data_IF_827613612346
#
_entry.id   IF_827613612346
#
_cell.length_a   1.000
_cell.length_b   1.000
_cell.length_c   1.000
_cell.angle_alpha   90.00
_cell.angle_beta   90.00
_cell.angle_gamma   90.00
#
_symmetry.space_group_name_H-M   'P 1'
#
loop_
_entity.id
_entity.type
_entity.pdbx_description
1 polymer ?
#
# COMPACT_ATOMS: atom_id res chain seq x y z
N UNK A 1 30.96 1.54 53.81
CA UNK A 1 30.09 2.30 52.77
C UNK A 1 30.98 2.56 51.39
N UNK A 2 32.08 2.14 51.28
CA UNK A 2 33.02 2.37 49.82
C UNK A 2 32.91 1.43 48.88
N UNK A 3 31.35 0.37 48.66
CA UNK A 3 31.42 -0.21 47.89
C UNK A 3 30.04 0.11 46.82
N UNK A 4 29.30 1.10 46.98
CA UNK A 4 28.34 1.59 46.28
C UNK A 4 28.77 2.91 45.32
N UNK A 5 29.75 3.31 45.76
CA UNK A 5 30.44 4.23 44.44
C UNK A 5 30.50 4.08 43.10
N UNK A 6 31.49 2.56 43.31
CA UNK A 6 31.90 2.26 41.80
C UNK A 6 30.83 1.94 41.11
N UNK A 7 29.67 1.33 41.37
CA UNK A 7 28.31 1.06 40.49
C UNK A 7 27.86 1.89 39.60
N UNK A 8 28.11 3.08 40.00
CA UNK A 8 27.13 4.04 39.17
C UNK A 8 28.17 4.82 38.32
N UNK A 9 29.05 4.93 38.34
CA UNK A 9 30.40 5.27 37.02
C UNK A 9 30.04 4.19 35.89
N UNK A 10 30.34 2.90 36.11
CA UNK A 10 30.40 2.27 35.14
C UNK A 10 28.99 1.71 34.95
N UNK A 11 27.41 2.10 35.21
CA UNK A 11 26.36 2.19 34.77
C UNK A 11 26.21 3.58 33.90
N UNK A 12 26.83 4.57 34.06
CA UNK A 12 26.56 5.64 32.61
C UNK A 12 27.49 5.42 31.88
N UNK A 13 28.76 5.58 31.85
CA UNK A 13 29.47 4.75 30.96
C UNK A 13 29.00 4.22 30.09
N UNK A 14 28.46 2.66 30.30
CA UNK A 14 27.34 1.80 29.52
C UNK A 14 26.36 2.46 28.76
N UNK A 15 25.59 3.32 29.11
CA UNK A 15 24.09 4.12 28.86
C UNK A 15 24.89 4.93 27.97
N UNK A 16 25.95 6.03 28.07
CA UNK A 16 26.32 6.93 27.25
C UNK A 16 26.62 6.24 26.17
N UNK A 17 27.52 4.87 26.28
CA UNK A 17 27.98 4.74 24.85
C UNK A 17 27.03 3.95 23.71
N UNK A 18 25.38 3.54 24.91
CA UNK A 18 24.12 3.73 23.28
C UNK A 18 23.58 4.74 23.27
N UNK A 19 24.53 5.67 23.41
CA UNK A 19 23.54 6.92 22.84
C UNK A 19 24.19 7.58 21.48
N UNK A 20 25.59 6.76 21.51
CA UNK A 20 26.61 6.96 20.68
C UNK A 20 26.77 6.21 19.72
N UNK A 21 25.86 5.89 18.12
CA UNK A 21 26.08 4.40 17.51
C UNK A 21 26.83 5.25 16.64
N UNK A 22 28.17 4.91 16.30
CA UNK A 22 29.52 5.08 15.54
C UNK A 22 29.21 4.09 14.72
N UNK A 23 28.59 2.77 14.72
CA UNK A 23 28.64 1.60 14.03
C UNK A 23 27.85 1.80 12.60
N UNK A 24 28.63 1.51 11.80
CA UNK A 24 28.26 1.08 10.17
C UNK A 24 28.23 -0.24 9.76
N UNK A 25 26.79 -0.59 9.14
CA UNK A 25 26.48 -1.83 8.53
C UNK A 25 26.48 -1.51 7.01
N UNK A 26 27.62 -2.05 6.43
CA UNK A 26 27.36 -1.95 4.73
C UNK A 26 26.81 -3.14 4.52
N UNK A 27 26.10 -3.01 3.26
CA UNK A 27 25.52 -3.99 2.68
C UNK A 27 26.77 -5.68 2.17
N UNK A 28 26.84 -6.66 2.57
CA UNK A 28 27.65 -7.20 1.58
C UNK A 28 27.82 -7.01 -0.01
N UNK A 29 28.99 -7.26 -0.44
CA UNK A 29 29.40 -7.47 -1.69
C UNK A 29 28.40 -7.83 -2.42
N UNK A 30 27.78 -9.12 -2.34
CA UNK A 30 26.75 -9.67 -3.13
C UNK A 30 25.79 -8.54 -3.33
N UNK A 31 25.09 -8.12 -2.11
CA UNK A 31 24.14 -7.46 -2.39
C UNK A 31 23.90 -6.22 -2.96
N UNK A 32 24.84 -5.50 -3.05
CA UNK A 32 25.77 -4.51 -4.00
C UNK A 32 25.61 -4.84 -5.15
N UNK A 33 25.93 -5.89 -5.64
CA UNK A 33 26.46 -6.58 -7.00
C UNK A 33 24.96 -6.40 -7.51
N UNK A 34 24.34 -7.22 -6.80
CA UNK A 34 22.95 -7.84 -7.02
C UNK A 34 21.45 -6.62 -7.08
N UNK A 35 22.03 -5.80 -6.30
CA UNK A 35 20.95 -4.40 -6.20
C UNK A 35 20.33 -3.93 -7.29
N UNK A 36 18.60 -4.00 -7.40
CA UNK A 36 18.60 -2.60 -8.37
C UNK A 36 18.42 -1.69 -8.72
N UNK A 37 18.72 -0.76 -7.70
CA UNK A 37 19.44 0.48 -7.95
C UNK A 37 21.13 1.01 -7.05
N UNK A 38 21.86 0.98 -8.15
CA UNK A 38 23.11 1.12 -7.86
C UNK A 38 23.47 2.60 -7.67
N UNK A 39 24.45 2.77 -6.81
CA UNK A 39 24.44 3.61 -6.24
C UNK A 39 24.84 4.65 -7.18
N UNK A 40 25.26 4.57 -8.18
CA UNK A 40 25.86 5.74 -9.43
C UNK A 40 24.30 6.64 -9.41
N UNK A 41 22.76 6.02 -8.89
CA UNK A 41 21.82 6.70 -9.55
C UNK A 41 21.76 8.30 -8.57
N UNK A 42 22.39 7.58 -7.37
CA UNK A 42 22.30 8.77 -6.59
C UNK A 42 23.03 9.79 -7.03
N UNK A 43 23.99 9.77 -7.73
CA UNK A 43 24.91 10.94 -8.45
C UNK A 43 24.26 11.43 -9.91
N UNK A 44 23.86 10.18 -10.38
CA UNK A 44 22.60 10.88 -11.42
C UNK A 44 21.53 12.08 -11.07
N UNK A 45 21.02 11.39 -9.98
CA UNK A 45 19.78 12.05 -9.84
C UNK A 45 19.83 13.42 -9.21
N UNK A 46 21.74 13.63 -8.65
CA UNK A 46 22.14 14.72 -7.99
C UNK A 46 22.35 15.77 -8.60
N UNK A 47 22.69 15.08 -9.75
CA UNK A 47 23.40 16.12 -11.41
C UNK A 47 22.00 17.11 -11.97
N UNK A 48 20.79 15.88 -11.92
CA UNK A 48 19.69 16.49 -12.90
C UNK A 48 18.62 15.73 -12.70
N UNK A 49 18.37 16.42 -11.34
CA UNK A 49 16.34 15.70 -10.96
C UNK A 49 15.25 15.33 -11.69
N UNK A 50 15.33 15.75 -12.19
CA UNK A 50 13.81 15.95 -13.25
C UNK A 50 14.66 14.82 -14.35
N UNK A 51 15.70 15.13 -14.71
CA UNK A 51 15.73 14.29 -16.15
C UNK A 51 15.99 13.02 -15.45
N UNK A 52 16.78 12.74 -14.58
CA UNK A 52 16.42 11.36 -13.95
C UNK A 52 15.55 10.61 -13.29
N UNK A 53 14.54 11.26 -12.56
CA UNK A 53 12.93 10.89 -13.07
C UNK A 53 12.14 10.27 -14.64
N UNK A 54 12.12 11.64 -15.03
CA UNK A 54 11.99 11.28 -16.75
C UNK A 54 12.15 9.97 -17.12
N UNK A 55 13.78 9.65 -16.96
CA UNK A 55 14.60 8.34 -17.72
C UNK A 55 13.22 7.64 -16.88
N UNK A 56 13.22 7.73 -15.38
CA UNK A 56 12.66 5.94 -15.08
C UNK A 56 11.17 5.74 -15.37
N UNK A 57 10.77 7.09 -15.39
CA UNK A 57 9.52 7.02 -15.29
C UNK A 57 8.81 6.19 -16.89
N UNK A 58 9.80 6.93 -17.94
CA UNK A 58 9.35 6.30 -19.54
C UNK A 58 10.11 5.33 -19.34
N UNK A 59 10.94 4.41 -19.18
CA UNK A 59 11.25 3.58 -19.05
C UNK A 59 10.64 2.36 -18.25
N UNK A 60 10.09 2.47 -16.81
CA UNK A 60 9.65 1.44 -16.12
C UNK A 60 8.26 1.38 -16.39
N UNK A 61 7.68 2.33 -16.50
CA UNK A 61 6.10 2.47 -16.27
C UNK A 61 5.27 2.85 -18.08
N UNK A 62 4.43 1.90 -18.58
CA UNK A 62 3.97 1.86 -19.66
C UNK A 62 2.58 3.11 -19.50
N UNK A 63 2.66 3.97 -20.63
CA UNK A 63 1.65 4.92 -20.26
C UNK A 63 0.95 4.69 -21.34
N UNK A 64 -0.34 5.00 -21.19
CA UNK A 64 -1.69 5.42 -22.55
C UNK A 64 -1.49 6.57 -23.13
N UNK A 65 -0.36 7.55 -22.41
CA UNK A 65 -0.40 8.68 -22.79
C UNK A 65 0.93 8.91 -22.37
N UNK A 66 2.27 9.18 -22.75
CA UNK A 66 3.58 9.31 -22.39
C UNK A 66 3.28 11.25 -21.62
N UNK A 67 3.92 11.27 -20.66
CA UNK A 67 4.02 13.27 -20.38
C UNK A 67 4.70 13.83 -21.07
N UNK A 68 4.74 15.04 -21.33
CA UNK A 68 5.37 15.90 -21.81
C UNK A 68 6.09 16.45 -20.47
N UNK A 69 4.98 17.34 -19.60
CA UNK A 69 5.83 18.10 -18.35
C UNK A 69 6.47 17.09 -17.08
N UNK A 70 7.39 17.70 -16.64
CA UNK A 70 8.01 15.90 -15.50
C UNK A 70 7.61 16.61 -14.22
N UNK A 71 7.51 18.01 -13.94
CA UNK A 71 7.12 18.75 -12.77
C UNK A 71 6.44 20.10 -12.74
N UNK A 72 5.51 20.25 -12.61
CA UNK A 72 4.84 21.86 -12.37
C UNK A 72 4.91 21.82 -10.89
N UNK A 73 5.51 22.76 -10.55
CA UNK A 73 6.14 23.71 -9.18
C UNK A 73 5.55 24.99 -9.25
N UNK A 74 4.40 25.14 -9.98
CA UNK A 74 4.15 26.61 -10.21
C UNK A 74 2.96 26.81 -8.98
N UNK A 75 2.96 25.87 -8.42
CA UNK A 75 1.87 26.08 -6.66
C UNK A 75 2.58 25.57 -5.68
N UNK A 76 3.93 26.13 -4.97
CA UNK A 76 3.86 25.29 -3.69
C UNK A 76 3.28 25.22 -2.48
N UNK A 77 3.56 24.00 -1.64
CA UNK A 77 3.83 22.83 -1.55
C UNK A 77 3.13 21.89 -2.61
N UNK A 78 2.43 22.04 -3.65
CA UNK A 78 1.55 21.16 -4.36
C UNK A 78 1.81 21.10 -5.77
N UNK A 79 3.09 20.44 -5.56
CA UNK A 79 3.93 19.74 -6.60
C UNK A 79 3.31 18.98 -7.56
N UNK A 80 2.92 18.90 -8.57
CA UNK A 80 2.60 17.68 -9.43
C UNK A 80 3.52 17.24 -10.54
N UNK A 81 3.96 16.11 -10.12
CA UNK A 81 4.64 15.10 -11.28
C UNK A 81 4.02 14.72 -12.42
N UNK A 82 4.70 14.72 -13.90
CA UNK A 82 4.08 13.98 -15.04
C UNK A 82 2.45 14.01 -15.16
N UNK A 83 2.09 15.50 -14.75
CA UNK A 83 0.79 16.10 -14.93
C UNK A 83 -0.27 15.82 -16.33
N UNK A 84 0.43 15.57 -17.55
CA UNK A 84 -0.31 15.89 -18.82
C UNK A 84 -0.47 13.92 -18.92
N UNK A 85 0.76 13.27 -18.29
CA UNK A 85 0.58 11.77 -18.87
C UNK A 85 -0.75 10.74 -18.20
N UNK A 86 -0.73 10.10 -19.23
CA UNK A 86 -1.98 9.07 -18.69
C UNK A 86 -1.39 7.41 -18.66
N UNK A 87 -2.13 7.21 -17.54
CA UNK A 87 -1.66 5.73 -17.31
C UNK A 87 -3.22 4.90 -16.11
N UNK A 88 -2.63 3.70 -16.03
CA UNK A 88 -3.67 3.26 -15.21
C UNK A 88 -2.57 2.36 -14.08
N UNK A 89 -2.82 2.39 -13.02
CA UNK A 89 -1.65 1.93 -11.65
C UNK A 89 -2.35 0.03 -12.25
N UNK A 90 -3.50 -0.06 -11.89
CA UNK A 90 -3.92 -1.57 -12.33
C UNK A 90 -3.11 -2.14 -12.76
N UNK A 91 -3.30 -2.01 -14.59
CA UNK A 91 -2.70 -2.06 -15.69
C UNK A 91 -1.11 -2.59 -15.76
N UNK A 92 -0.34 -1.56 -14.78
CA UNK A 92 1.28 -1.51 -14.86
C UNK A 92 1.24 -2.76 -13.80
N UNK A 93 0.70 -2.60 -12.63
CA UNK A 93 0.85 -3.77 -12.12
C UNK A 93 0.24 -5.15 -12.17
N UNK A 94 -0.16 -5.38 -13.01
CA UNK A 94 -0.69 -6.68 -14.03
C UNK A 94 -0.74 -6.94 -15.11
N UNK A 95 -1.49 -6.04 -15.88
CA UNK A 95 -2.02 -6.67 -17.09
C UNK A 95 -0.90 -6.79 -18.18
N UNK A 96 0.05 -5.92 -18.32
CA UNK A 96 1.59 -5.61 -18.78
C UNK A 96 2.21 -6.46 -18.73
N UNK A 97 2.31 -7.69 -17.26
CA UNK A 97 3.02 -8.69 -17.11
C UNK A 97 2.27 -10.28 -17.13
N UNK A 98 0.95 -10.11 -18.01
CA UNK A 98 0.44 -11.62 -18.24
C UNK A 98 0.96 -12.56 -19.26
N UNK A 99 1.18 -11.83 -20.43
CA UNK A 99 1.94 -12.08 -21.30
C UNK A 99 3.40 -13.13 -21.72
N UNK A 100 4.11 -12.35 -20.46
CA UNK A 100 5.47 -13.15 -19.92
C UNK A 100 5.75 -13.76 -18.98
N UNK A 101 5.33 -12.96 -17.83
CA UNK A 101 4.76 -13.74 -16.58
C UNK A 101 3.56 -14.42 -15.79
N UNK A 102 2.64 -14.59 -16.88
CA UNK A 102 0.95 -14.77 -16.15
C UNK A 102 1.31 -16.06 -15.34
N UNK A 103 1.67 -17.03 -15.19
CA UNK A 103 2.21 -18.18 -14.56
C UNK A 103 2.92 -17.69 -13.05
N UNK A 104 3.63 -16.90 -13.02
CA UNK A 104 4.49 -16.17 -12.11
C UNK A 104 3.90 -16.26 -10.68
N UNK A 105 4.32 -16.55 -10.09
CA UNK A 105 4.02 -16.01 -8.50
C UNK A 105 4.04 -14.53 -8.49
N UNK A 106 2.55 -13.61 -8.39
CA UNK A 106 2.95 -12.41 -7.76
C UNK A 106 2.89 -12.84 -6.69
N UNK A 107 2.35 -12.95 -5.50
CA UNK A 107 2.78 -12.83 -3.95
C UNK A 107 2.43 -14.61 -3.53
N UNK A 108 2.99 -14.50 -2.24
CA UNK A 108 2.72 -15.86 -1.40
C UNK A 108 2.39 -15.06 0.13
N UNK A 109 0.65 -15.75 0.46
CA UNK A 109 0.46 -15.19 1.27
C UNK A 109 0.30 -16.30 2.34
N UNK A 110 0.56 -16.26 3.70
CA UNK A 110 0.38 -16.65 5.05
C UNK A 110 -0.33 -16.08 5.89
N UNK A 111 -1.32 -17.02 6.15
CA UNK A 111 -2.42 -16.58 7.46
C UNK A 111 -1.52 -16.76 8.51
N UNK A 112 -2.67 -16.00 9.98
CA UNK A 112 -2.08 -16.30 10.99
C UNK A 112 -2.07 -17.60 11.47
N UNK A 113 -3.48 -18.39 11.21
CA UNK A 113 -3.35 -19.80 11.36
C UNK A 113 -2.22 -20.84 10.88
N UNK A 114 -1.62 -19.79 10.06
CA UNK A 114 -0.51 -21.04 9.03
C UNK A 114 -1.39 -22.01 7.43
N UNK A 115 -2.56 -21.05 6.98
CA UNK A 115 -2.85 -21.56 5.88
C UNK A 115 -1.81 -20.10 4.65
N UNK A 116 -1.65 -20.85 3.35
CA UNK A 116 -1.18 -20.42 2.55
C UNK A 116 -1.70 -20.65 1.23
N UNK A 117 -1.51 -19.61 0.49
CA UNK A 117 -1.70 -19.20 -0.66
C UNK A 117 -0.73 -19.18 -2.07
N UNK A 118 -0.70 -19.68 -3.00
CA UNK A 118 0.73 -18.64 -3.91
C UNK A 118 -0.55 -18.69 -5.18
N UNK A 119 -0.66 -16.82 -5.40
CA UNK A 119 -1.18 -15.98 -6.12
C UNK A 119 -0.53 -15.57 -7.75
N UNK A 120 -0.77 -16.42 -8.25
CA UNK A 120 -0.28 -15.88 -10.01
C UNK A 120 -0.28 -14.58 -9.99
N UNK A 121 0.10 -14.26 -11.35
CA UNK A 121 -0.28 -12.81 -11.99
C UNK A 121 -1.60 -13.11 -13.09
N UNK A 122 -2.01 -13.92 -13.59
CA UNK A 122 -3.22 -14.55 -13.95
C UNK A 122 -3.99 -14.84 -12.94
N UNK A 123 -3.95 -15.43 -11.83
CA UNK A 123 -5.40 -15.25 -10.85
C UNK A 123 -5.45 -13.97 -10.39
N UNK A 124 -4.37 -13.57 -9.88
CA UNK A 124 -4.64 -12.03 -8.99
C UNK A 124 -5.51 -11.01 -10.48
N UNK A 125 -4.88 -10.92 -11.24
CA UNK A 125 -5.73 -10.00 -12.52
C UNK A 125 -7.35 -10.92 -12.65
N UNK A 126 -7.67 -12.29 -12.76
CA UNK A 126 -9.03 -12.58 -12.61
C UNK A 126 -9.92 -11.81 -11.73
N UNK A 127 -8.98 -12.37 -10.49
CA UNK A 127 -9.92 -11.72 -9.36
C UNK A 127 -10.16 -10.35 -9.19
N UNK A 128 -8.74 -9.62 -9.80
CA UNK A 128 -9.33 -7.98 -9.61
C UNK A 128 -10.08 -7.47 -10.88
N UNK A 129 -10.18 -8.14 -11.78
CA UNK A 129 -11.15 -8.03 -13.32
C UNK A 129 -12.94 -8.39 -12.53
N UNK A 130 -13.08 -9.36 -11.86
CA UNK A 130 -14.21 -9.69 -11.45
C UNK A 130 -15.07 -8.82 -10.16
N UNK A 131 -13.85 -8.43 -9.45
CA UNK A 131 -14.15 -7.20 -8.27
C UNK A 131 -14.61 -6.13 -8.92
N UNK A 132 -13.86 -5.57 -9.63
CA UNK A 132 -13.77 -3.99 -10.69
C UNK A 132 -15.16 -4.08 -11.31
N UNK A 133 -15.66 -5.35 -11.84
CA UNK A 133 -16.75 -5.64 -12.78
C UNK A 133 -18.32 -5.55 -11.50
N UNK A 134 -17.71 -6.26 -10.48
CA UNK A 134 -18.79 -6.07 -9.66
C UNK A 134 -19.01 -4.53 -8.66
N UNK A 135 -17.93 -3.87 -8.23
CA UNK A 135 -18.27 -2.06 -7.91
C UNK A 135 -18.48 -1.60 -9.24
N UNK A 136 -18.48 -1.71 -10.47
CA UNK A 136 -18.98 -0.98 -11.38
C UNK A 136 -20.86 -0.66 -11.32
N UNK A 137 -20.90 -2.48 -11.19
CA UNK A 137 -22.43 -2.67 -11.21
C UNK A 137 -23.28 -2.25 -9.77
N UNK A 138 -22.08 -2.06 -8.87
CA UNK A 138 -23.03 -1.07 -7.87
C UNK A 138 -22.98 0.23 -7.67
N UNK A 139 -22.70 0.87 -9.13
CA UNK A 139 -22.72 2.14 -9.32
C UNK A 139 -21.31 2.87 -8.75
N UNK A 140 -20.24 2.44 -8.86
CA UNK A 140 -18.44 2.88 -8.45
C UNK A 140 -18.56 3.38 -10.04
N UNK A 141 -17.73 4.62 -9.69
CA UNK A 141 -17.49 5.37 -10.76
C UNK A 141 -16.02 5.90 -10.69
N UNK A 142 -15.32 6.77 -12.13
CA UNK A 142 -13.89 6.93 -11.43
C UNK A 142 -14.02 8.07 -10.52
N UNK A 143 -13.19 8.26 -9.72
CA UNK A 143 -13.01 9.32 -8.57
C UNK A 143 -13.94 9.01 -7.18
N UNK A 144 -15.02 7.91 -7.38
CA UNK A 144 -15.64 7.81 -6.18
C UNK A 144 -14.65 6.90 -5.58
N UNK A 145 -15.14 7.32 -4.07
CA UNK A 145 -14.10 6.73 -2.71
C UNK A 145 -14.78 5.66 -1.90
N UNK A 146 -13.99 4.47 -2.17
CA UNK A 146 -14.24 3.05 -1.36
C UNK A 146 -13.42 2.89 -0.36
N UNK A 147 -13.91 2.53 1.03
CA UNK A 147 -13.00 2.40 2.10
C UNK A 147 -13.18 0.77 2.01
N UNK A 148 -11.90 0.41 2.53
CA UNK A 148 -11.65 -1.05 2.44
C UNK A 148 -11.59 -1.14 3.96
N UNK A 149 -11.69 -1.89 4.86
CA UNK A 149 -11.23 -2.68 5.63
C UNK A 149 -11.28 -3.82 6.23
N UNK A 150 -10.18 -4.41 5.90
CA UNK A 150 -10.10 -6.19 5.78
C UNK A 150 -9.11 -6.34 6.82
N UNK A 151 -8.36 -7.50 7.06
CA UNK A 151 -7.23 -7.84 7.00
C UNK A 151 -6.17 -8.19 6.39
N UNK A 152 -5.10 -8.80 6.74
CA UNK A 152 -4.03 -9.23 5.94
C UNK A 152 -4.46 -10.13 5.18
N UNK A 153 -5.21 -10.19 3.79
CA UNK A 153 -5.84 -11.26 3.29
C UNK A 153 -5.37 -10.92 1.80
N UNK A 154 -5.58 -11.87 1.12
CA UNK A 154 -5.39 -11.37 -0.66
C UNK A 154 -6.11 -10.60 -1.18
N UNK A 155 -7.67 -10.69 -0.89
CA UNK A 155 -8.71 -9.76 -0.87
C UNK A 155 -8.46 -8.59 -0.82
N UNK A 156 -7.45 -7.92 0.01
CA UNK A 156 -7.13 -6.55 0.51
C UNK A 156 -6.14 -6.06 -1.14
N UNK A 157 -5.39 -6.77 -1.27
CA UNK A 157 -4.90 -6.79 -2.63
C UNK A 157 -5.73 -6.81 -3.73
N UNK A 158 -6.30 -7.46 -4.26
CA UNK A 158 -7.86 -7.56 -5.13
C UNK A 158 -8.39 -6.06 -5.03
N UNK A 159 -8.88 -5.96 -3.91
CA UNK A 159 -9.56 -4.82 -3.63
C UNK A 159 -8.95 -3.38 -4.17
N UNK A 160 -7.50 -3.33 -3.66
CA UNK A 160 -6.95 -1.76 -3.62
C UNK A 160 -6.83 -2.19 -5.42
N UNK A 161 -6.33 -2.99 -6.07
CA UNK A 161 -6.09 -2.90 -7.46
C UNK A 161 -7.38 -3.33 -8.21
N UNK A 162 -8.41 -3.27 -7.60
CA UNK A 162 -10.02 -3.17 -8.27
C UNK A 162 -10.36 -1.55 -8.55
N UNK A 163 -10.20 -1.32 -7.32
CA UNK A 163 -10.67 0.59 -7.41
C UNK A 163 -9.40 0.76 -8.29
N UNK A 164 -8.26 0.85 -8.17
CA UNK A 164 -7.79 1.76 -9.34
C UNK A 164 -7.47 1.21 -10.76
N UNK A 165 -7.85 -0.40 -10.81
CA UNK A 165 -8.52 -0.38 -12.29
C UNK A 165 -9.85 0.38 -12.71
N UNK A 166 -10.43 0.88 -12.03
CA UNK A 166 -11.80 1.61 -12.58
C UNK A 166 -11.14 2.89 -11.82
N UNK A 167 -10.59 3.52 -11.63
CA UNK A 167 -10.39 4.73 -11.53
C UNK A 167 -11.22 5.45 -10.08
N UNK A 168 -10.98 4.44 -9.28
CA UNK A 168 -11.90 4.69 -7.74
C UNK A 168 -10.25 5.23 -6.72
N UNK A 169 -10.96 6.13 -6.25
CA UNK A 169 -9.86 6.14 -4.74
C UNK A 169 -10.61 4.87 -4.03
N UNK A 170 -9.22 4.49 -3.66
CA UNK A 170 -9.30 3.17 -1.95
C UNK A 170 -8.68 4.41 -1.26
N UNK A 171 -9.85 4.04 0.39
CA UNK A 171 -8.86 4.20 1.49
C UNK A 171 -8.80 3.28 2.29
N UNK A 172 -7.91 2.60 2.38
CA UNK A 172 -7.74 1.48 3.44
C UNK A 172 -7.00 1.61 4.94
N UNK A 173 -8.54 0.86 5.47
CA UNK A 173 -8.25 1.49 6.86
C UNK A 173 -7.84 0.20 7.71
N UNK A 174 -7.12 0.08 8.52
CA UNK A 174 -6.27 -0.84 9.41
C UNK A 174 -7.55 -1.56 10.90
N UNK A 175 -7.90 -2.82 10.12
CA UNK A 175 -8.49 -3.67 10.57
C UNK A 175 -8.70 -4.07 12.18
N UNK A 176 -8.08 -3.15 13.11
CA UNK A 176 -8.02 -3.48 14.68
C UNK A 176 -8.69 -1.89 15.09
N UNK A 177 -9.08 -1.20 14.30
CA UNK A 177 -10.07 0.19 14.62
C UNK A 177 -11.19 -0.42 14.93
N UNK A 178 -11.59 0.87 15.80
CA UNK A 178 -13.28 0.71 16.30
C UNK A 178 -14.45 1.42 15.04
N UNK A 179 -15.65 1.27 15.18
CA UNK A 179 -16.46 1.73 14.48
C UNK A 179 -16.93 2.66 14.30
N UNK A 180 -16.35 3.53 15.48
CA UNK A 180 -16.70 5.43 15.43
C UNK A 180 -15.08 5.30 14.34
N UNK A 181 -13.45 4.99 14.32
CA UNK A 181 -12.42 5.12 14.08
C UNK A 181 -12.83 4.87 12.63
N UNK A 182 -13.50 3.99 12.48
CA UNK A 182 -14.30 3.36 11.04
C UNK A 182 -14.91 4.51 10.38
N UNK A 183 -15.99 4.80 11.40
CA UNK A 183 -17.25 6.34 10.29
C UNK A 183 -16.23 7.26 10.34
N UNK A 184 -15.44 7.81 11.11
CA UNK A 184 -14.58 9.41 10.66
C UNK A 184 -14.20 8.74 9.38
N UNK A 185 -13.21 8.29 9.24
CA UNK A 185 -12.81 7.63 7.63
C UNK A 185 -13.54 7.63 6.70
N UNK A 186 -14.27 7.03 7.21
CA UNK A 186 -16.07 6.92 5.42
C UNK A 186 -16.48 8.37 5.86
N UNK A 187 -16.68 9.44 6.60
CA UNK A 187 -17.10 10.57 7.03
C UNK A 187 -16.09 11.79 5.82
N UNK A 188 -14.88 11.68 6.16
CA UNK A 188 -13.75 12.78 5.98
C UNK A 188 -13.63 12.09 4.65
N UNK A 189 -13.35 10.93 3.80
CA UNK A 189 -13.86 10.18 2.43
C UNK A 189 -14.81 10.77 1.84
N UNK A 190 -15.47 10.68 2.48
CA UNK A 190 -17.27 10.68 1.72
C UNK A 190 -17.36 9.14 1.34
N UNK A 191 -17.02 8.29 1.68
CA UNK A 191 -16.65 7.03 0.88
C UNK A 191 -18.84 6.38 0.91
N UNK A 192 -18.99 5.84 -0.51
CA UNK A 192 -20.13 5.11 -0.42
C UNK A 192 -20.52 3.54 -0.53
N UNK A 193 -19.20 3.11 -0.97
CA UNK A 193 -18.80 1.41 -0.74
C UNK A 193 -17.86 1.10 0.58
N UNK A 194 -18.10 0.74 1.11
CA UNK A 194 -17.34 -0.02 2.58
C UNK A 194 -16.65 -1.94 2.01
N UNK A 195 -15.95 -1.84 1.32
CA UNK A 195 -15.16 -3.39 1.63
C UNK A 195 -15.24 -4.14 2.79
N UNK A 196 -15.25 -4.80 3.57
CA UNK A 196 -15.10 -5.68 4.59
C UNK A 196 -14.92 -7.37 4.18
N UNK A 197 -14.91 -7.89 5.48
CA UNK A 197 -14.80 -9.41 5.92
C UNK A 197 -15.89 -9.48 7.62
N UNK A 198 -16.54 -10.93 7.03
CA UNK A 198 -17.11 -11.48 8.49
C UNK A 198 -15.95 -10.96 9.41
N UNK A 199 -14.63 -11.77 9.52
CA UNK A 199 -14.03 -11.61 10.77
C UNK A 199 -12.57 -11.40 9.87
N UNK A 200 -11.66 -11.39 10.93
CA UNK A 200 -10.14 -11.36 10.44
C UNK A 200 -9.38 -12.11 11.85
N UNK A 201 -8.50 -13.16 11.48
CA UNK A 201 -7.55 -12.95 12.69
C UNK A 201 -6.65 -12.31 13.09
N UNK A 202 -6.29 -12.31 14.27
CA UNK A 202 -5.23 -10.84 14.71
C UNK A 202 -5.17 -11.61 16.16
N UNK A 203 -3.70 -11.85 16.64
CA UNK A 203 -2.93 -12.28 17.85
C UNK A 203 -3.35 -13.30 18.74
N UNK A 204 -4.29 -14.27 17.61
CA UNK A 204 -4.76 -15.40 18.41
C UNK A 204 -6.16 -15.77 17.96
N UNK A 205 -6.70 -14.22 17.82
CA UNK A 205 -8.58 -14.45 17.86
C UNK A 205 -9.20 -13.56 16.53
N UNK A 206 -10.16 -13.66 16.43
CA UNK A 206 -11.00 -13.20 15.46
C UNK A 206 -11.25 -11.97 15.65
N UNK A 207 -11.45 -10.82 15.01
CA UNK A 207 -11.86 -9.86 15.40
C UNK A 207 -13.23 -9.35 14.18
N UNK A 208 -14.52 -9.64 14.51
CA UNK A 208 -15.46 -9.55 13.97
C UNK A 208 -15.50 -8.00 13.19
N UNK A 209 -15.00 -7.95 12.00
CA UNK A 209 -15.02 -6.69 11.17
C UNK A 209 -16.18 -6.14 10.65
N UNK A 210 -17.51 -7.29 10.79
CA UNK A 210 -18.36 -6.97 10.01
C UNK A 210 -19.39 -6.29 11.11
N UNK A 211 -19.16 -6.47 12.35
CA UNK A 211 -19.64 -5.73 13.47
C UNK A 211 -18.85 -4.38 13.78
N UNK A 212 -17.51 -3.87 13.33
CA UNK A 212 -17.06 -2.95 13.43
C UNK A 212 -18.14 -2.16 12.50
N UNK A 213 -17.96 -2.74 11.03
CA UNK A 213 -19.13 -2.25 10.25
C UNK A 213 -20.50 -1.65 10.47
N UNK A 214 -21.20 -2.50 10.65
CA UNK A 214 -22.60 -2.37 11.10
C UNK A 214 -22.48 -1.16 12.29
N UNK A 215 -21.75 -1.04 13.61
CA UNK A 215 -21.53 0.08 14.23
C UNK A 215 -21.21 1.41 13.85
N UNK A 216 -20.64 1.61 12.79
CA UNK A 216 -20.14 2.04 11.96
C UNK A 216 -21.05 2.86 11.19
N UNK A 217 -22.02 2.35 10.54
CA UNK A 217 -23.25 2.64 9.81
C UNK A 217 -24.23 3.01 10.28
N UNK A 218 -24.17 3.16 11.62
CA UNK A 218 -25.10 4.06 12.24
C UNK A 218 -24.36 5.33 12.77
N UNK A 219 -23.39 5.66 12.16
CA UNK A 219 -22.42 7.09 12.09
C UNK A 219 -21.86 7.79 11.06
N UNK A 220 -22.71 7.15 9.91
CA UNK A 220 -22.55 7.41 8.67
C UNK A 220 -23.59 7.86 7.76
N UNK A 221 -23.98 8.79 6.99
CA UNK A 221 -24.63 8.84 6.03
C UNK A 221 -24.46 8.26 4.47
N UNK A 222 -23.40 7.89 4.35
CA UNK A 222 -22.64 7.89 2.89
C UNK A 222 -22.76 6.91 2.07
N UNK A 223 -22.28 5.83 3.26
CA UNK A 223 -22.64 4.53 2.91
C UNK A 223 -23.74 3.87 2.22
N UNK A 224 -23.64 3.51 0.77
CA UNK A 224 -24.71 2.78 -0.11
C UNK A 224 -24.64 1.42 -0.25
N UNK A 225 -23.48 0.75 -0.39
CA UNK A 225 -22.84 -0.77 -0.43
C UNK A 225 -22.08 -1.09 0.92
N UNK A 226 -22.41 -2.37 1.34
CA UNK A 226 -21.25 -3.27 1.58
C UNK A 226 -20.97 -4.44 1.09
N UNK A 227 -19.84 -4.67 0.24
CA UNK A 227 -19.38 -5.73 0.23
C UNK A 227 -18.69 -6.46 1.49
N UNK A 228 -19.01 -7.65 1.75
CA UNK A 228 -18.85 -9.06 2.78
C UNK A 228 -17.83 -10.10 2.30
N UNK A 229 -16.55 -9.81 2.37
CA UNK A 229 -16.33 -11.47 2.23
C UNK A 229 -16.18 -12.07 3.71
N UNK A 230 -15.96 -13.78 2.68
CA UNK A 230 -16.73 -14.90 3.93
C UNK A 230 -15.48 -15.54 3.79
#
# INVERSE_FOLDING_TARGET
>A
IYILFLRGEFMNEKIENLLKEDRKFPPSEHLIKNANAPSSWYDEASKDRLKFWQKQALTRISWFKEPTEILDDSNPPFFKWFKDGELNLSYNCLDRHLESDGDRVAFYWEGEPGDTQEITYQDLYERVCKLSNALKKLGVEKGDRVAIYLGMTPEIVVSMLACARIGAVHSVVFGGFSSEALADRINDAKAKTVITADGAWRRGDIVPLKNNVDGSLELTEYVENVIVVK
#
